data_IF_178871669974
#
_entry.id   IF_178871669974
#
_cell.length_a   1.000
_cell.length_b   1.000
_cell.length_c   1.000
_cell.angle_alpha   90.00
_cell.angle_beta   90.00
_cell.angle_gamma   90.00
#
_symmetry.space_group_name_H-M   'P 1'
#
loop_
_entity.id
_entity.type
_entity.pdbx_description
1 polymer ?
#
# COMPACT_ATOMS: atom_id res chain seq x y z
N UNK A 1 -1.64 3.47 4.36
CA UNK A 1 -1.33 4.50 5.22
C UNK A 1 0.27 4.19 5.72
N UNK A 2 0.61 3.67 6.44
CA UNK A 2 1.74 3.14 7.04
C UNK A 2 2.71 3.03 6.25
N UNK A 3 3.01 2.71 5.03
CA UNK A 3 4.17 2.39 4.17
C UNK A 3 4.20 3.58 3.12
N UNK A 4 3.25 4.09 3.02
CA UNK A 4 2.99 5.33 1.41
C UNK A 4 2.95 6.40 2.19
N UNK A 5 2.62 6.32 3.64
CA UNK A 5 2.24 8.11 4.08
C UNK A 5 0.71 8.50 3.88
N UNK A 6 0.30 8.24 3.23
CA UNK A 6 -1.39 7.96 2.57
C UNK A 6 -1.97 6.87 2.50
N UNK A 7 -3.51 6.77 2.66
CA UNK A 7 -4.51 6.19 2.36
C UNK A 7 -5.81 7.16 1.69
N UNK A 8 -6.57 6.51 1.30
CA UNK A 8 -7.34 6.55 -0.31
C UNK A 8 -8.59 5.80 0.57
N UNK A 9 -9.73 6.47 0.63
CA UNK A 9 -11.15 5.63 0.61
C UNK A 9 -12.24 5.98 -0.46
N UNK A 10 -12.65 5.45 -0.95
CA UNK A 10 -13.94 6.02 -1.41
C UNK A 10 -14.84 5.06 -0.76
N UNK A 11 -16.23 5.98 -0.81
CA UNK A 11 -17.35 5.38 -0.40
C UNK A 11 -18.66 5.25 -1.90
N UNK A 12 -19.03 4.42 -2.02
CA UNK A 12 -19.82 4.22 -2.90
C UNK A 12 -21.21 3.60 -2.25
N UNK A 13 -22.59 3.91 -2.61
CA UNK A 13 -23.63 3.36 -2.81
C UNK A 13 -23.77 1.83 -3.33
N UNK A 14 -23.79 0.79 -2.40
CA UNK A 14 -24.22 -0.17 -3.36
C UNK A 14 -25.21 -1.32 -3.16
N UNK A 15 -25.82 -1.73 -4.47
CA UNK A 15 -27.28 -2.42 -4.29
C UNK A 15 -26.55 -3.59 -4.33
N UNK A 16 -26.59 -4.91 -4.06
CA UNK A 16 -25.73 -6.20 -4.11
C UNK A 16 -27.57 -7.26 -4.44
N UNK A 17 -28.46 -7.28 -5.72
CA UNK A 17 -29.46 -8.18 -5.92
C UNK A 17 -28.85 -9.42 -6.14
N UNK A 18 -29.27 -10.52 -5.23
CA UNK A 18 -28.79 -12.09 -5.55
C UNK A 18 -30.92 -12.70 -5.61
N UNK A 19 -30.65 -13.03 -6.75
CA UNK A 19 -31.59 -14.19 -7.23
C UNK A 19 -31.67 -14.99 -6.78
N UNK A 20 -32.99 -15.72 -5.73
CA UNK A 20 -33.25 -16.73 -5.22
C UNK A 20 -33.98 -17.50 -5.71
N UNK A 21 -33.73 -18.92 -5.68
CA UNK A 21 -34.54 -19.91 -6.08
C UNK A 21 -35.45 -20.29 -4.96
N UNK A 22 -36.86 -19.72 -4.77
CA UNK A 22 -37.72 -20.06 -3.28
C UNK A 22 -38.36 -21.27 -3.77
N UNK A 23 -38.41 -22.00 -3.32
CA UNK A 23 -38.83 -23.78 -3.79
C UNK A 23 -40.83 -23.23 -3.37
N UNK A 24 -41.50 -23.23 -4.42
CA UNK A 24 -42.82 -23.25 -4.04
C UNK A 24 -43.39 -24.82 -3.64
N UNK A 25 -42.81 -25.55 -4.13
CA UNK A 25 -43.81 -27.20 -4.02
C UNK A 25 -42.53 -28.55 -4.42
N UNK A 26 -42.49 -29.45 -3.82
CA UNK A 26 -41.43 -30.82 -3.96
C UNK A 26 -42.70 -31.98 -4.48
N UNK A 27 -42.47 -32.11 -5.73
CA UNK A 27 -43.57 -33.28 -5.90
C UNK A 27 -42.80 -34.35 -5.42
N UNK A 28 -43.42 -35.19 -4.38
CA UNK A 28 -42.54 -36.64 -3.93
C UNK A 28 -42.63 -37.70 -4.40
N UNK A 29 -43.29 -38.00 -5.72
CA UNK A 29 -43.16 -39.31 -6.79
C UNK A 29 -41.70 -38.59 -7.56
N UNK A 30 -41.73 -37.64 -8.32
CA UNK A 30 -40.76 -37.40 -9.35
C UNK A 30 -39.84 -36.83 -8.93
N UNK A 31 -39.12 -35.96 -7.66
CA UNK A 31 -38.27 -35.00 -7.09
C UNK A 31 -38.00 -33.99 -8.05
N UNK A 32 -39.20 -33.28 -8.40
CA UNK A 32 -38.76 -32.13 -9.83
C UNK A 32 -39.24 -31.09 -8.88
N UNK A 33 -38.92 -30.32 -8.58
CA UNK A 33 -38.85 -29.15 -7.45
C UNK A 33 -39.25 -27.80 -7.92
N UNK A 34 -40.80 -26.97 -7.93
CA UNK A 34 -41.02 -26.41 -8.60
C UNK A 34 -40.22 -25.19 -7.85
N UNK A 35 -39.50 -24.09 -8.46
CA UNK A 35 -39.02 -22.77 -7.92
C UNK A 35 -39.65 -21.76 -8.24
N UNK A 36 -39.54 -20.16 -7.65
CA UNK A 36 -39.74 -19.04 -8.36
C UNK A 36 -38.66 -18.29 -8.16
N UNK A 37 -38.19 -17.71 -9.01
CA UNK A 37 -37.02 -16.73 -9.07
C UNK A 37 -37.37 -15.43 -8.15
N UNK A 38 -37.25 -15.15 -6.88
CA UNK A 38 -37.44 -13.91 -6.11
C UNK A 38 -36.20 -13.01 -6.34
N UNK A 39 -36.20 -11.85 -6.21
CA UNK A 39 -34.73 -10.85 -6.27
C UNK A 39 -34.54 -10.34 -4.81
N UNK A 40 -34.10 -11.40 -3.48
CA UNK A 40 -33.70 -10.71 -2.78
C UNK A 40 -32.62 -9.35 -2.60
N UNK A 41 -32.69 -8.06 -1.99
CA UNK A 41 -31.78 -7.25 -1.70
C UNK A 41 -30.83 -7.65 -0.68
N UNK A 42 -29.76 -8.42 -0.97
CA UNK A 42 -28.79 -8.75 0.10
C UNK A 42 -27.86 -7.59 0.71
N UNK A 43 -27.91 -6.57 0.01
CA UNK A 43 -26.92 -5.35 0.14
C UNK A 43 -27.39 -4.22 0.13
N UNK A 44 -27.49 -3.34 0.77
CA UNK A 44 -28.49 -2.06 0.42
C UNK A 44 -28.24 -1.01 1.24
N UNK A 45 -26.65 -0.49 1.19
CA UNK A 45 -26.13 0.75 2.10
C UNK A 45 -24.63 1.23 0.94
N UNK A 46 -24.23 2.07 2.42
CA UNK A 46 -23.01 2.76 2.20
C UNK A 46 -22.09 1.53 1.90
N UNK A 47 -21.64 1.43 1.07
CA UNK A 47 -19.89 0.54 0.99
C UNK A 47 -18.65 1.20 0.93
N UNK A 48 -17.60 1.08 1.58
CA UNK A 48 -16.37 1.51 1.68
C UNK A 48 -15.67 0.76 1.02
N UNK A 49 -14.96 1.01 0.39
CA UNK A 49 -13.42 0.89 -0.31
C UNK A 49 -12.53 1.16 -0.69
N UNK A 50 -10.76 0.31 0.10
CA UNK A 50 -9.74 1.26 -0.31
C UNK A 50 -8.93 1.10 -1.65
N UNK A 51 -8.78 2.32 -1.53
CA UNK A 51 -8.11 2.20 -3.17
C UNK A 51 -6.79 2.57 -2.71
N UNK A 52 -6.20 1.74 -4.57
CA UNK A 52 -4.63 1.73 -4.42
C UNK A 52 -4.06 3.41 -4.67
N UNK A 53 -2.93 3.31 -4.11
CA UNK A 53 -2.60 5.05 -3.73
C UNK A 53 -1.74 4.60 -5.28
N UNK A 54 -1.48 3.99 -6.07
CA UNK A 54 -0.86 4.28 -7.04
C UNK A 54 -1.65 4.50 -8.53
N UNK A 55 -2.82 3.83 -8.55
CA UNK A 55 -3.86 3.91 -8.99
C UNK A 55 -4.70 5.26 -8.88
N UNK A 56 -4.28 6.09 -7.82
CA UNK A 56 -5.87 7.14 -7.71
C UNK A 56 -4.02 8.26 -8.01
N UNK A 57 -5.29 9.62 -8.41
CA UNK A 57 -4.48 10.86 -9.20
C UNK A 57 -5.67 11.84 -8.60
N UNK A 58 -4.85 13.22 -8.52
CA UNK A 58 -5.45 14.52 -8.35
C UNK A 58 -5.31 15.19 -8.58
N UNK A 59 -5.70 16.40 -8.63
CA UNK A 59 -5.20 17.75 -9.07
C UNK A 59 -3.82 18.66 -8.45
N UNK A 60 -3.61 19.04 -9.11
CA UNK A 60 -1.70 18.86 -8.56
C UNK A 60 -1.92 20.46 -7.34
N UNK A 61 -2.72 21.01 -7.30
CA UNK A 61 -3.24 22.05 -6.97
C UNK A 61 -3.94 22.06 -5.49
N UNK A 62 -4.22 20.44 -5.42
CA UNK A 62 -4.97 19.85 -4.41
C UNK A 62 -4.43 19.70 -3.15
N UNK A 63 -4.79 19.97 -1.64
CA UNK A 63 -4.35 19.69 -0.91
C UNK A 63 -4.76 18.75 -0.10
N UNK A 64 -6.57 18.59 0.06
CA UNK A 64 -7.45 18.05 0.79
C UNK A 64 -8.42 18.00 -0.68
N UNK A 65 -9.40 16.99 0.00
CA UNK A 65 -10.44 16.61 -1.03
C UNK A 65 -11.71 17.85 -1.18
N UNK A 66 -11.08 18.69 0.34
CA UNK A 66 -11.64 20.07 -0.55
C UNK A 66 -11.75 21.15 -1.26
N UNK A 67 -10.67 21.12 -1.39
CA UNK A 67 -9.65 22.01 -2.04
C UNK A 67 -9.31 21.65 -3.81
N UNK A 68 -9.27 20.56 -4.09
CA UNK A 68 -9.55 19.28 -5.21
C UNK A 68 -10.03 19.75 -6.25
N UNK A 69 -9.85 19.98 -7.47
CA UNK A 69 -11.10 20.05 -8.06
C UNK A 69 -11.42 18.85 -8.64
N UNK A 70 -10.73 18.13 -9.58
CA UNK A 70 -10.55 17.05 -10.16
C UNK A 70 -9.48 15.62 -9.25
N UNK A 71 -10.29 14.28 -9.72
CA UNK A 71 -9.37 13.51 -9.36
C UNK A 71 -9.66 12.05 -10.30
N UNK A 72 -8.85 11.16 -10.99
CA UNK A 72 -8.84 10.05 -11.51
C UNK A 72 -8.60 8.75 -10.70
N UNK A 73 -9.46 8.12 -10.45
CA UNK A 73 -9.38 6.71 -9.68
C UNK A 73 -8.84 6.01 -11.25
N UNK A 74 -8.40 4.81 -10.95
CA UNK A 74 -7.34 3.87 -12.33
C UNK A 74 -7.89 2.30 -11.51
N UNK A 75 -8.83 1.33 -12.47
CA UNK A 75 -8.95 0.29 -12.02
C UNK A 75 -8.60 -0.70 -13.24
N UNK A 76 -7.70 -1.99 -13.13
CA UNK A 76 -7.35 -2.92 -14.02
C UNK A 76 -8.58 -3.79 -13.60
N UNK A 77 -8.78 -4.27 -15.03
CA UNK A 77 -10.35 -5.81 -14.56
C UNK A 77 -9.77 -6.38 -15.85
N UNK A 78 -10.66 -7.63 -15.58
CA UNK A 78 -10.58 -8.54 -16.61
C UNK A 78 -11.50 -8.28 -17.70
N UNK A 79 -11.58 -8.80 -19.12
CA UNK A 79 -12.57 -7.89 -20.00
C UNK A 79 -13.88 -8.90 -19.64
N UNK A 80 -14.23 -9.71 -18.75
CA UNK A 80 -15.29 -10.51 -18.28
C UNK A 80 -15.85 -9.45 -17.10
N UNK A 81 -14.77 -9.47 -16.03
CA UNK A 81 -15.29 -8.17 -15.22
C UNK A 81 -16.22 -7.40 -15.72
N UNK A 82 -15.27 -6.83 -16.64
CA UNK A 82 -15.58 -5.12 -17.23
C UNK A 82 -17.35 -5.29 -17.25
N UNK A 83 -17.02 -6.71 -18.47
CA UNK A 83 -18.66 -6.92 -19.58
C UNK A 83 -19.68 -6.84 -18.20
N UNK A 84 -19.24 -7.75 -16.81
CA UNK A 84 -19.95 -8.05 -16.08
C UNK A 84 -20.75 -6.79 -14.95
N UNK A 85 -19.37 -5.73 -15.15
CA UNK A 85 -20.25 -4.54 -14.13
C UNK A 85 -20.55 -3.04 -15.03
N UNK A 86 -20.00 -3.32 -16.41
CA UNK A 86 -20.34 -1.96 -17.46
C UNK A 86 -21.00 -2.46 -17.93
N UNK A 87 -21.85 -4.15 -17.97
CA UNK A 87 -23.17 -3.84 -19.58
C UNK A 87 -23.78 -3.02 -19.15
N UNK A 88 -24.53 -2.36 -18.53
CA UNK A 88 -25.33 -1.17 -18.57
C UNK A 88 -25.15 0.05 -19.21
N UNK A 89 -24.01 -0.18 -19.50
CA UNK A 89 -23.54 1.51 -20.41
C UNK A 89 -23.45 1.36 -22.09
N UNK A 90 -24.23 2.03 -22.70
CA UNK A 90 -24.28 1.79 -23.90
C UNK A 90 -22.68 1.30 -24.75
N UNK A 91 -21.68 2.45 -24.44
CA UNK A 91 -19.94 2.05 -25.14
C UNK A 91 -19.48 0.73 -24.19
N UNK A 92 -20.31 0.00 -23.52
CA UNK A 92 -19.21 -0.81 -23.01
C UNK A 92 -19.21 -2.09 -24.01
N UNK A 93 -20.22 -2.48 -25.25
CA UNK A 93 -20.03 -3.18 -26.10
C UNK A 93 -18.77 -3.27 -27.01
N UNK A 94 -18.03 -1.77 -27.13
CA UNK A 94 -17.31 -0.95 -28.26
C UNK A 94 -15.56 -1.39 -27.03
N UNK A 95 -15.68 -1.37 -25.83
CA UNK A 95 -14.30 -1.95 -24.60
C UNK A 95 -13.91 -3.34 -25.66
N UNK A 96 -12.70 -2.98 -26.27
CA UNK A 96 -11.42 -4.29 -26.15
C UNK A 96 -10.87 -4.29 -25.50
N UNK A 97 -10.23 -5.40 -25.33
CA UNK A 97 -9.01 -5.91 -24.45
C UNK A 97 -7.56 -5.00 -24.50
N UNK A 98 -6.78 -4.85 -23.40
CA UNK A 98 -5.95 -3.80 -24.48
C UNK A 98 -5.65 -2.51 -23.10
N UNK A 99 -4.73 -1.59 -23.09
CA UNK A 99 -4.13 -0.34 -22.85
C UNK A 99 -2.84 -0.69 -21.58
N UNK A 100 -2.78 0.33 -20.96
CA UNK A 100 -1.78 -0.09 -19.87
C UNK A 100 -2.32 -0.73 -18.73
N UNK A 101 -2.28 -1.69 -18.91
CA UNK A 101 -2.23 -2.30 -17.90
C UNK A 101 -1.50 -2.96 -16.55
N UNK A 102 -0.01 -2.61 -16.89
CA UNK A 102 0.62 -2.69 -16.08
C UNK A 102 0.86 -2.29 -14.62
N UNK A 103 0.80 -3.17 -13.01
CA UNK A 103 0.72 -2.51 -12.28
C UNK A 103 1.91 -1.83 -12.12
N UNK A 104 1.70 -0.24 -11.37
CA UNK A 104 2.26 0.86 -11.23
C UNK A 104 2.70 0.56 -9.69
N UNK A 105 2.87 -0.48 -9.12
CA UNK A 105 3.01 -0.59 -8.07
C UNK A 105 4.47 -1.21 -8.12
N UNK A 106 5.68 -1.18 -7.25
CA UNK A 106 7.30 -1.40 -7.28
C UNK A 106 7.34 -3.20 -6.82
N UNK A 107 6.05 -3.64 -7.11
CA UNK A 107 6.19 -5.50 -6.63
C UNK A 107 6.23 -6.27 -7.95
N UNK A 108 7.02 -7.13 -7.82
CA UNK A 108 6.82 -7.94 -9.22
C UNK A 108 5.73 -8.50 -9.60
N UNK A 109 5.84 -8.04 -10.93
CA UNK A 109 4.40 -8.32 -11.62
C UNK A 109 4.48 -9.66 -11.91
N UNK A 110 3.28 -10.55 -11.32
CA UNK A 110 2.71 -11.44 -11.29
C UNK A 110 2.65 -11.99 -13.20
N UNK A 111 4.10 -13.02 -13.40
CA UNK A 111 4.25 -13.55 -14.77
C UNK A 111 2.72 -14.21 -14.98
N UNK A 112 1.67 -13.21 -16.25
CA UNK A 112 0.73 -14.04 -16.45
C UNK A 112 0.44 -12.70 -18.39
N UNK A 113 0.11 -13.53 -19.00
CA UNK A 113 -0.25 -12.82 -20.41
C UNK A 113 -1.40 -11.59 -19.77
N UNK A 114 -1.06 -10.09 -20.17
CA UNK A 114 -2.18 -9.10 -19.74
C UNK A 114 -3.36 -9.09 -20.69
N UNK A 115 -3.38 -10.24 -21.86
CA UNK A 115 -4.29 -10.05 -22.75
C UNK A 115 -5.53 -9.62 -23.36
N UNK A 116 -6.37 -10.03 -22.01
CA UNK A 116 -7.46 -9.81 -22.05
C UNK A 116 -7.85 -8.79 -20.51
N UNK A 117 -7.07 -8.01 -20.13
CA UNK A 117 -7.59 -6.95 -19.19
C UNK A 117 -7.77 -5.67 -19.74
N UNK A 118 -8.65 -4.98 -19.21
CA UNK A 118 -9.14 -3.77 -19.56
C UNK A 118 -8.44 -2.52 -18.36
N UNK A 119 -7.87 -1.06 -18.76
CA UNK A 119 -7.71 -0.24 -18.08
C UNK A 119 -8.92 0.13 -17.85
N UNK A 120 -9.64 1.10 -16.80
CA UNK A 120 -10.91 1.29 -16.75
C UNK A 120 -10.70 2.91 -16.22
N UNK A 121 -10.65 4.31 -16.37
CA UNK A 121 -10.47 4.77 -15.64
C UNK A 121 -11.81 5.75 -14.87
N UNK A 122 -11.86 6.43 -13.89
CA UNK A 122 -12.99 6.91 -13.52
C UNK A 122 -12.57 8.33 -13.18
N UNK A 123 -13.11 9.44 -14.20
CA UNK A 123 -12.81 10.45 -14.02
C UNK A 123 -13.97 11.74 -12.80
N UNK A 124 -12.85 12.22 -11.88
CA UNK A 124 -14.67 13.24 -11.66
C UNK A 124 -13.78 15.05 -11.64
N UNK A 125 -14.56 15.57 -11.47
CA UNK A 125 -15.04 16.88 -11.60
C UNK A 125 -15.60 17.84 -11.00
N UNK A 126 -15.59 18.02 -9.76
CA UNK A 126 -16.40 19.01 -9.04
C UNK A 126 -16.93 20.13 -10.10
N UNK A 127 -16.07 20.87 -10.12
CA UNK A 127 -16.48 22.68 -10.71
C UNK A 127 -17.29 22.43 -11.95
N UNK A 128 -17.32 21.25 -12.68
CA UNK A 128 -18.17 21.39 -13.80
C UNK A 128 -19.41 20.10 -13.77
N UNK A 129 -19.43 19.67 -12.23
CA UNK A 129 -20.44 18.40 -12.13
C UNK A 129 -20.25 17.44 -13.27
N UNK A 130 -18.92 16.53 -13.31
CA UNK A 130 -18.48 15.66 -14.70
C UNK A 130 -18.24 14.50 -14.02
N UNK A 131 -18.62 12.99 -14.66
CA UNK A 131 -17.86 12.32 -14.38
C UNK A 131 -18.13 11.58 -15.66
N UNK A 132 -16.57 11.16 -15.62
CA UNK A 132 -16.37 10.05 -17.00
C UNK A 132 -15.88 8.89 -16.48
N UNK A 133 -16.44 7.92 -17.02
CA UNK A 133 -15.71 6.15 -17.33
C UNK A 133 -15.33 5.73 -18.34
N UNK A 134 -13.94 5.76 -18.88
CA UNK A 134 -12.97 5.75 -20.08
C UNK A 134 -12.48 4.16 -19.67
N UNK A 135 -12.65 3.54 -20.35
CA UNK A 135 -12.36 2.33 -20.90
C UNK A 135 -11.32 2.04 -21.98
N UNK A 136 -10.23 1.85 -21.77
CA UNK A 136 -9.32 1.76 -22.98
C UNK A 136 -9.55 3.03 -24.10
N UNK A 137 -9.25 3.83 -23.94
CA UNK A 137 -9.75 4.82 -24.83
C UNK A 137 -11.40 5.29 -25.00
N UNK A 138 -12.08 4.27 -24.97
CA UNK A 138 -13.66 4.46 -25.04
C UNK A 138 -14.76 4.72 -23.70
N UNK A 139 -14.99 6.02 -24.37
CA UNK A 139 -15.87 6.50 -22.93
C UNK A 139 -17.25 5.46 -22.99
N UNK A 140 -17.09 5.02 -22.08
CA UNK A 140 -18.14 3.88 -21.79
C UNK A 140 -19.39 4.78 -21.01
N UNK A 141 -20.03 5.92 -20.60
CA UNK A 141 -20.46 6.51 -20.10
C UNK A 141 -20.98 7.61 -21.38
N UNK A 142 -22.21 8.35 -21.28
CA UNK A 142 -22.87 9.23 -22.11
C UNK A 142 -21.67 11.00 -21.87
N UNK A 143 -21.66 11.82 -22.56
CA UNK A 143 -20.61 12.60 -22.41
C UNK A 143 -21.52 13.87 -21.98
N UNK A 144 -20.60 14.50 -20.57
CA UNK A 144 -21.32 15.48 -19.59
C UNK A 144 -22.26 14.87 -19.08
N UNK A 145 -22.09 13.48 -18.55
CA UNK A 145 -22.84 12.97 -17.52
C UNK A 145 -22.31 13.37 -15.98
N UNK A 146 -23.57 13.64 -15.04
CA UNK A 146 -22.92 14.51 -13.84
C UNK A 146 -22.70 13.20 -12.54
N UNK A 147 -21.92 13.73 -11.87
CA UNK A 147 -21.47 13.21 -10.81
C UNK A 147 -22.63 12.37 -9.96
N UNK A 148 -22.60 11.37 -9.57
CA UNK A 148 -24.26 10.66 -9.24
C UNK A 148 -24.68 10.74 -8.48
N UNK A 149 -23.97 11.03 -7.14
CA UNK A 149 -24.05 11.59 -5.84
C UNK A 149 -24.95 13.00 -6.03
N UNK A 150 -25.96 12.96 -4.92
CA UNK A 150 -26.63 14.64 -4.99
C UNK A 150 -26.04 15.79 -4.11
N UNK A 151 -24.66 15.29 -3.39
CA UNK A 151 -24.05 16.05 -2.48
C UNK A 151 -22.84 16.66 -3.86
N UNK A 152 -22.68 16.06 -4.91
CA UNK A 152 -21.61 16.83 -5.79
C UNK A 152 -20.29 17.11 -5.73
N UNK A 153 -19.73 16.19 -4.45
CA UNK A 153 -18.31 16.17 -4.42
C UNK A 153 -17.45 15.12 -4.57
N UNK A 154 -16.79 14.85 -4.33
CA UNK A 154 -15.70 13.93 -4.48
C UNK A 154 -16.13 12.57 -3.48
N UNK A 155 -16.66 11.52 -4.04
CA UNK A 155 -16.56 10.58 -3.08
C UNK A 155 -15.63 9.84 -2.41
N UNK A 156 -14.31 10.60 -1.95
CA UNK A 156 -13.37 9.67 -1.83
C UNK A 156 -12.86 10.63 -0.24
N UNK A 157 -12.60 9.80 0.47
CA UNK A 157 -11.89 10.26 1.96
C UNK A 157 -10.09 10.25 1.75
N UNK A 158 -9.21 11.07 2.57
CA UNK A 158 -7.88 11.00 2.36
C UNK A 158 -7.51 10.50 4.15
N UNK A 159 -6.33 9.54 4.34
CA UNK A 159 -5.70 9.95 5.77
C UNK A 159 -4.45 9.87 5.61
N UNK A 160 -3.62 11.03 6.37
CA UNK A 160 -2.27 11.40 5.77
C UNK A 160 -2.01 10.66 7.00
N UNK A 161 -0.64 10.06 7.53
CA UNK A 161 0.21 10.13 8.75
C UNK A 161 0.60 11.43 8.53
N UNK A 162 1.37 11.88 8.06
CA UNK A 162 2.41 12.93 7.77
C UNK A 162 2.31 14.12 6.78
N UNK A 163 1.19 14.75 7.03
CA UNK A 163 0.94 16.04 5.89
C UNK A 163 2.28 16.79 5.82
N UNK A 164 2.55 16.99 4.58
CA UNK A 164 3.29 18.11 4.05
C UNK A 164 2.47 19.31 3.39
N UNK A 165 3.56 20.83 3.93
CA UNK A 165 2.25 21.72 3.41
C UNK A 165 2.29 21.52 1.93
N UNK A 166 1.08 22.23 2.00
CA UNK A 166 0.77 22.49 0.08
C UNK A 166 0.57 20.97 -0.97
N UNK A 167 0.89 19.82 -0.10
CA UNK A 167 0.72 18.37 -1.15
C UNK A 167 -0.25 17.56 -0.32
N UNK A 168 -1.31 16.61 -1.23
CA UNK A 168 -1.97 15.97 -1.01
C UNK A 168 -1.34 14.77 -0.87
N UNK A 169 -0.31 14.22 -0.94
CA UNK A 169 0.62 13.05 -0.48
C UNK A 169 1.08 12.76 0.87
N UNK A 170 1.28 13.03 1.81
CA UNK A 170 2.05 12.63 2.85
C UNK A 170 3.47 11.73 2.75
N UNK A 171 3.70 11.52 4.07
CA UNK A 171 5.32 11.01 4.22
C UNK A 171 4.64 9.18 5.41
N UNK A 172 4.90 8.43 4.89
CA UNK A 172 5.09 7.09 5.30
C UNK A 172 6.45 6.89 6.09
N UNK A 173 6.31 6.17 7.60
CA UNK A 173 7.48 5.87 8.22
C UNK A 173 8.71 5.17 7.29
N UNK A 174 8.64 4.22 6.44
CA UNK A 174 9.70 4.10 5.48
C UNK A 174 10.41 5.34 4.85
N UNK A 175 9.42 6.52 4.46
CA UNK A 175 10.75 7.25 4.01
C UNK A 175 10.95 8.34 4.78
N UNK A 176 10.96 8.24 6.41
CA UNK A 176 11.60 9.05 7.51
C UNK A 176 12.94 8.02 7.80
N UNK A 177 12.68 6.60 7.33
CA UNK A 177 13.86 5.98 7.66
C UNK A 177 14.70 5.52 6.39
N UNK A 178 14.55 6.10 5.12
CA UNK A 178 14.89 5.98 4.03
C UNK A 178 16.26 6.00 4.45
N UNK A 179 16.78 7.14 4.76
CA UNK A 179 18.33 7.82 4.48
C UNK A 179 19.56 6.72 5.93
N UNK A 180 18.47 6.45 7.37
CA UNK A 180 19.56 5.68 7.43
C UNK A 180 19.27 3.91 7.57
N UNK A 181 18.46 3.62 6.59
CA UNK A 181 17.92 2.53 6.27
C UNK A 181 19.41 2.47 4.73
N UNK A 182 19.44 3.60 3.72
CA UNK A 182 20.86 3.39 2.85
C UNK A 182 21.80 3.54 3.61
N UNK A 183 22.29 4.23 4.65
CA UNK A 183 23.74 3.87 5.61
C UNK A 183 23.41 2.58 6.60
N UNK A 184 22.88 2.21 7.21
CA UNK A 184 22.74 0.58 7.14
C UNK A 184 23.08 -0.41 5.95
N UNK A 185 22.82 -0.64 5.23
CA UNK A 185 22.96 -1.06 3.92
C UNK A 185 24.18 -1.13 3.50
N UNK A 186 24.98 0.66 3.09
CA UNK A 186 26.24 0.54 2.86
C UNK A 186 27.06 -0.02 3.62
N UNK A 187 26.96 0.45 4.94
CA UNK A 187 27.96 -0.38 6.30
C UNK A 187 27.75 -2.19 6.38
N UNK A 188 26.76 -2.35 5.92
CA UNK A 188 26.49 -4.03 5.48
C UNK A 188 27.28 -4.54 4.37
N UNK A 189 27.00 -3.66 3.44
CA UNK A 189 27.70 -4.08 2.28
C UNK A 189 29.53 -4.44 2.50
N UNK A 190 29.76 -2.93 3.11
CA UNK A 190 31.33 -2.75 3.33
C UNK A 190 32.01 -4.09 4.27
N UNK A 191 31.52 -5.00 4.91
CA UNK A 191 31.46 -5.63 5.96
C UNK A 191 31.23 -7.03 5.09
N UNK A 192 30.47 -7.18 4.49
CA UNK A 192 30.09 -8.21 3.99
C UNK A 192 31.57 -8.18 2.41
N UNK A 193 31.93 -7.25 2.10
CA UNK A 193 33.24 -6.99 1.31
C UNK A 193 34.63 -7.24 2.37
N UNK A 194 34.37 -6.79 3.65
CA UNK A 194 35.69 -6.87 4.04
C UNK A 194 35.71 -8.76 4.67
N UNK A 195 35.02 -9.58 5.03
CA UNK A 195 34.77 -10.81 5.42
C UNK A 195 35.05 -11.27 4.05
N UNK A 196 34.77 -11.15 2.67
CA UNK A 196 35.09 -12.00 1.28
C UNK A 196 36.58 -11.74 1.25
N UNK A 197 37.41 -10.38 1.84
CA UNK A 197 38.88 -10.20 1.43
C UNK A 197 39.53 -11.00 2.56
N UNK A 198 38.96 -10.87 3.53
CA UNK A 198 39.52 -11.35 5.10
C UNK A 198 39.33 -12.55 4.39
N UNK A 199 38.53 -14.13 4.04
CA UNK A 199 38.79 -15.03 3.51
C UNK A 199 39.82 -15.30 2.25
N UNK A 200 39.53 -14.53 1.19
CA UNK A 200 40.66 -14.46 0.00
C UNK A 200 41.41 -13.29 0.10
N UNK A 201 42.47 -13.87 1.08
CA UNK A 201 43.62 -12.59 1.29
C UNK A 201 44.29 -12.81 -0.16
N UNK A 202 44.50 -11.24 -0.58
CA UNK A 202 45.86 -11.27 -1.71
C UNK A 202 47.29 -11.49 -0.63
N UNK A 203 48.13 -12.43 -1.68
CA UNK A 203 49.35 -12.40 -1.30
C UNK A 203 50.24 -11.34 -2.03
N UNK A 204 51.05 -10.65 -1.07
CA UNK A 204 51.75 -9.46 -1.91
C UNK A 204 53.57 -10.78 -2.26
N UNK A 205 53.79 -10.75 -3.98
CA UNK A 205 54.96 -11.46 -4.26
C UNK A 205 56.01 -10.45 -4.43
N UNK A 206 57.32 -10.98 -4.14
CA UNK A 206 58.16 -10.24 -4.66
C UNK A 206 58.46 -9.90 -6.39
N UNK A 207 58.94 -9.05 -6.97
CA UNK A 207 58.93 -8.93 -8.42
C UNK A 207 60.14 -10.19 -8.97
N UNK A 208 60.69 -10.67 -7.93
CA UNK A 208 61.83 -11.92 -8.81
C UNK A 208 61.68 -13.12 -8.32
N UNK A 209 59.77 -13.16 -8.17
CA UNK A 209 59.55 -14.43 -8.25
C UNK A 209 58.48 -14.18 -9.58
N UNK A 210 59.68 -15.04 -10.74
CA UNK A 210 58.80 -15.41 -11.61
C UNK A 210 57.35 -16.69 -11.33
N UNK A 211 56.16 -15.80 -11.24
CA UNK A 211 54.77 -16.76 -10.77
C UNK A 211 54.68 -16.80 -12.82
N UNK A 212 54.51 -17.59 -13.08
CA UNK A 212 53.18 -18.27 -14.66
C UNK A 212 51.93 -17.71 -13.89
N UNK A 213 51.13 -17.22 -15.34
CA UNK A 213 49.75 -17.17 -14.48
C UNK A 213 48.66 -18.38 -14.46
N UNK A 214 49.15 -19.48 -14.01
CA UNK A 214 48.71 -20.52 -13.70
C UNK A 214 48.84 -20.25 -12.33
N UNK A 215 49.86 -20.21 -12.00
CA UNK A 215 49.83 -19.88 -9.94
C UNK A 215 49.76 -18.99 -9.31
N UNK A 216 48.64 -18.31 -10.01
CA UNK A 216 47.84 -16.59 -9.36
C UNK A 216 46.48 -16.55 -9.15
N UNK A 217 46.56 -18.05 -9.67
CA UNK A 217 44.81 -18.52 -9.28
C UNK A 217 44.56 -18.97 -8.05
N UNK A 218 44.19 -17.96 -6.92
CA UNK A 218 43.77 -18.26 -5.67
C UNK A 218 42.77 -19.08 -5.89
N UNK A 219 43.11 -20.24 -4.75
CA UNK A 219 42.17 -21.20 -4.40
C UNK A 219 41.98 -21.57 -2.78
N UNK A 220 40.78 -21.33 -2.05
CA UNK A 220 41.18 -22.31 -0.67
C UNK A 220 42.08 -23.34 -0.40
N UNK A 221 43.01 -23.56 0.11
CA UNK A 221 43.98 -24.35 0.55
C UNK A 221 45.23 -24.91 -0.16
N UNK A 222 45.66 -23.82 -1.30
CA UNK A 222 46.11 -24.11 -2.23
C UNK A 222 47.67 -23.57 -1.81
N UNK A 223 49.05 -24.23 -1.55
CA UNK A 223 50.11 -24.34 -0.93
C UNK A 223 51.36 -24.13 -2.26
N UNK A 224 51.76 -22.69 -1.75
CA UNK A 224 52.90 -22.17 -2.89
C UNK A 224 54.19 -22.28 -1.80
N UNK A 225 54.39 -23.44 -2.77
CA UNK A 225 56.06 -23.34 -2.28
C UNK A 225 56.67 -22.26 -2.99
N UNK A 226 57.40 -21.75 -1.78
CA UNK A 226 58.45 -20.69 -1.92
C UNK A 226 59.88 -20.96 -1.10
N UNK A 227 60.82 -20.82 -1.57
CA UNK A 227 62.39 -20.92 -1.33
C UNK A 227 62.98 -20.51 0.16
N UNK A 228 61.96 -19.44 0.60
CA UNK A 228 62.09 -18.62 1.36
C UNK A 228 60.95 -18.18 2.36
N UNK A 229 60.52 -18.49 3.56
CA UNK A 229 59.06 -18.78 4.37
C UNK A 229 58.65 -17.07 4.67
N UNK A 230 60.24 -15.96 4.94
CA UNK A 230 59.93 -15.37 6.05
C UNK A 230 60.29 -14.04 5.01
N UNK A 231 60.63 -13.85 4.43
CA UNK A 231 61.12 -12.75 2.76
C UNK A 231 60.15 -12.59 1.88
N UNK A 232 59.47 -13.62 1.26
CA UNK A 232 59.28 -13.20 -0.43
C UNK A 232 57.24 -13.26 -0.23
N UNK A 233 56.48 -14.11 0.64
CA UNK A 233 55.05 -13.67 1.00
C UNK A 233 54.80 -13.38 2.00
N UNK A 234 53.94 -11.75 1.94
CA UNK A 234 53.40 -11.13 2.93
C UNK A 234 51.85 -11.16 2.72
N UNK A 235 50.77 -11.67 3.03
CA UNK A 235 50.07 -11.39 3.06
C UNK A 235 49.34 -10.07 3.78
N UNK A 236 48.63 -9.31 3.10
CA UNK A 236 48.45 -8.47 3.78
C UNK A 236 47.34 -8.62 4.56
N UNK A 237 47.58 -7.84 5.96
CA UNK A 237 46.77 -7.68 6.99
C UNK A 237 45.86 -7.70 7.26
N UNK A 238 44.77 -7.91 6.54
CA UNK A 238 43.14 -6.87 6.99
C UNK A 238 42.91 -7.57 8.35
N UNK A 239 42.61 -6.47 9.12
CA UNK A 239 42.34 -6.42 10.79
C UNK A 239 40.71 -7.85 10.39
N UNK A 240 40.48 -7.92 11.41
CA UNK A 240 38.89 -8.68 11.36
C UNK A 240 37.94 -7.27 11.48
N UNK A 241 36.50 -7.64 10.57
CA UNK A 241 35.50 -6.83 11.40
C UNK A 241 35.56 -6.61 12.76
N UNK A 242 36.30 -5.52 12.79
CA UNK A 242 36.43 -4.52 14.55
C UNK A 242 34.43 -4.85 14.81
N UNK A 243 35.44 -5.05 16.37
CA UNK A 243 34.00 -4.59 17.26
C UNK A 243 32.86 -3.52 16.79
N UNK A 244 33.78 -2.07 16.71
CA UNK A 244 32.83 -0.97 16.66
C UNK A 244 32.21 -1.09 15.39
N UNK A 245 31.97 -1.22 14.42
CA UNK A 245 31.08 -1.68 13.55
C UNK A 245 29.64 -2.82 13.79
N UNK A 246 29.71 -3.06 14.22
CA UNK A 246 28.66 -3.88 15.63
C UNK A 246 27.76 -3.06 15.89
N UNK A 247 28.59 -2.04 16.99
CA UNK A 247 28.17 -0.96 17.46
C UNK A 247 27.71 0.33 16.66
N UNK A 248 27.89 0.49 15.21
CA UNK A 248 28.29 0.99 14.36
C UNK A 248 26.60 1.18 13.75
N UNK A 249 26.41 -0.26 13.24
CA UNK A 249 24.82 -0.45 13.21
C UNK A 249 24.14 -1.05 14.23
N UNK A 250 24.05 -0.73 15.44
CA UNK A 250 23.64 -0.91 16.76
C UNK A 250 23.03 0.49 16.64
N UNK A 251 24.10 1.54 16.45
CA UNK A 251 23.36 2.92 16.66
C UNK A 251 22.49 3.55 15.73
N UNK A 252 22.95 2.94 14.73
CA UNK A 252 22.07 3.16 13.66
C UNK A 252 20.02 2.06 13.40
N UNK A 253 20.62 1.10 14.15
CA UNK A 253 19.28 0.24 14.48
C UNK A 253 18.39 1.35 15.44
N UNK A 254 19.34 1.99 16.27
CA UNK A 254 18.70 2.97 17.57
C UNK A 254 17.92 4.48 16.81
N UNK A 255 18.92 4.96 16.22
CA UNK A 255 18.23 5.83 15.27
C UNK A 255 16.68 5.61 14.85
N UNK A 256 16.72 4.91 13.77
CA UNK A 256 15.54 4.12 12.98
C UNK A 256 15.11 4.02 14.00
N UNK A 257 15.08 3.31 15.41
CA UNK A 257 13.46 3.46 16.06
C UNK A 257 13.33 4.74 17.08
N UNK A 258 14.04 5.40 17.26
CA UNK A 258 13.90 7.07 17.76
C UNK A 258 12.96 7.67 16.43
N UNK A 259 13.82 7.83 14.89
CA UNK A 259 12.54 8.07 14.14
C UNK A 259 11.32 7.96 13.93
N UNK A 260 10.96 6.24 14.54
CA UNK A 260 10.02 5.48 13.84
C UNK A 260 9.02 6.04 15.60
N UNK A 261 9.31 6.45 16.71
CA UNK A 261 8.68 6.58 17.63
C UNK A 261 8.62 5.09 18.20
N UNK A 262 9.52 3.57 17.65
CA UNK A 262 9.27 2.71 18.35
C UNK A 262 10.24 2.44 19.34
N UNK A 263 9.98 2.65 20.62
CA UNK A 263 11.27 2.64 21.79
C UNK A 263 11.77 1.51 22.04
N UNK A 264 12.82 1.03 22.35
CA UNK A 264 13.51 -0.38 22.44
C UNK A 264 13.06 -1.03 23.42
N UNK A 265 11.95 -2.22 23.79
CA UNK A 265 11.75 -2.97 25.02
C UNK A 265 12.79 -3.15 26.12
N UNK A 266 13.89 -3.22 25.49
CA UNK A 266 15.21 -3.85 26.42
C UNK A 266 15.11 -2.68 27.56
N UNK A 267 15.09 -1.66 27.52
CA UNK A 267 14.91 -0.78 28.53
C UNK A 267 13.72 -1.29 29.92
N UNK A 268 13.27 -2.10 29.54
CA UNK A 268 11.51 -2.50 30.76
C UNK A 268 12.20 -3.88 31.30
N UNK A 269 13.34 -3.91 31.99
CA UNK A 269 13.84 -4.27 33.64
C UNK A 269 14.79 -3.44 33.71
N UNK A 270 14.45 -2.53 34.96
CA UNK A 270 15.32 -1.90 35.34
C UNK A 270 15.62 -2.99 36.62
N UNK A 271 16.16 -3.83 36.95
CA UNK A 271 15.85 -4.96 37.98
C UNK A 271 15.91 -3.89 39.39
N UNK A 272 14.74 -3.65 39.78
CA UNK A 272 14.43 -3.02 41.32
C UNK A 272 13.39 -1.66 40.93
N UNK A 273 13.30 -1.36 39.89
CA UNK A 273 12.33 -0.30 39.14
C UNK A 273 10.80 -1.04 40.20
N UNK A 274 9.97 0.22 40.62
CA UNK A 274 8.91 -0.29 41.15
C UNK A 274 7.77 -0.44 40.10
N UNK A 275 6.85 -1.63 39.99
CA UNK A 275 5.97 -1.29 39.27
C UNK A 275 4.85 -0.43 38.75
N UNK A 276 5.10 0.88 39.10
CA UNK A 276 4.29 1.77 38.52
C UNK A 276 5.49 2.67 37.54
N UNK A 277 6.79 2.60 38.03
CA UNK A 277 7.80 2.99 37.32
C UNK A 277 7.97 2.27 36.03
N UNK A 278 7.96 0.99 36.14
CA UNK A 278 7.87 -0.12 34.50
C UNK A 278 6.98 0.18 34.17
N UNK A 279 5.74 0.56 34.20
CA UNK A 279 4.75 0.77 33.66
C UNK A 279 4.67 2.05 32.63
N UNK A 280 4.98 3.18 33.73
CA UNK A 280 5.35 4.15 33.21
C UNK A 280 6.39 4.13 31.34
N UNK A 281 7.45 3.25 32.08
CA UNK A 281 8.46 3.12 30.93
C UNK A 281 7.74 2.42 29.48
N UNK A 282 7.21 1.88 29.84
CA UNK A 282 6.29 0.90 28.74
C UNK A 282 5.13 1.82 28.27
N UNK A 283 4.57 2.95 28.59
CA UNK A 283 3.60 3.17 28.10
C UNK A 283 4.14 4.64 27.35
N UNK A 284 5.32 5.52 27.78
CA UNK A 284 5.96 6.79 27.14
C UNK A 284 5.63 6.42 25.26
N UNK A 285 6.62 5.16 25.06
CA UNK A 285 6.93 4.87 23.58
C UNK A 285 5.45 5.01 22.85
N UNK A 286 4.48 4.15 23.55
CA UNK A 286 3.21 3.85 23.17
C UNK A 286 2.54 5.29 23.22
N UNK A 287 2.39 6.19 23.94
CA UNK A 287 1.98 7.44 23.77
C UNK A 287 2.07 8.69 22.55
N UNK A 288 3.53 8.35 22.30
CA UNK A 288 4.08 9.40 20.86
C UNK A 288 3.30 8.10 19.48
N UNK A 289 3.39 7.21 19.32
CA UNK A 289 2.70 6.59 18.74
C UNK A 289 1.05 6.71 18.65
N UNK A 290 0.94 6.70 19.61
CA UNK A 290 -0.95 6.84 19.69
C UNK A 290 -1.36 8.05 19.61
N UNK A 291 -0.63 9.45 20.03
CA UNK A 291 -1.00 10.62 20.02
C UNK A 291 -1.03 10.70 18.34
N UNK A 292 0.24 10.37 17.36
CA UNK A 292 0.00 10.25 16.19
C UNK A 292 -1.00 9.50 15.64
N UNK A 293 -1.27 8.49 15.93
CA UNK A 293 -2.19 7.85 15.28
C UNK A 293 -3.46 8.21 15.49
N UNK A 294 -3.89 8.72 16.68
CA UNK A 294 -4.99 9.38 17.20
C UNK A 294 -5.31 10.49 16.39
N UNK A 295 -4.69 11.28 16.00
CA UNK A 295 -4.60 12.62 14.87
C UNK A 295 -4.76 12.20 14.10
N UNK A 296 -4.64 11.13 13.27
CA UNK A 296 -4.61 10.85 11.60
C UNK A 296 -6.08 10.23 11.58
N UNK A 297 -6.38 9.14 13.01
CA UNK A 297 -7.59 8.57 13.04
C UNK A 297 -8.66 9.45 12.99
N UNK A 298 -8.62 10.40 13.66
CA UNK A 298 -9.78 11.06 14.40
C UNK A 298 -9.60 12.25 13.16
N UNK A 299 -9.28 13.20 12.11
CA UNK A 299 -8.82 13.46 10.93
C UNK A 299 -9.86 12.76 10.07
N UNK A 300 -9.17 11.46 9.84
CA UNK A 300 -9.98 10.46 8.69
C UNK A 300 -11.72 10.14 9.06
N UNK A 301 -11.42 9.52 10.48
CA UNK A 301 -13.19 9.10 10.60
C UNK A 301 -13.83 9.61 10.49
N UNK A 302 -13.51 11.93 10.67
CA UNK A 302 -14.82 12.68 10.54
C UNK A 302 -14.50 12.89 9.09
N UNK A 303 -14.29 13.06 8.06
CA UNK A 303 -13.73 13.12 6.65
C UNK A 303 -14.75 12.34 6.48
N UNK A 304 -14.63 10.42 6.79
CA UNK A 304 -15.57 9.32 6.28
C UNK A 304 -16.79 9.62 6.69
N UNK A 305 -17.24 9.98 7.86
CA UNK A 305 -18.42 10.15 9.04
C UNK A 305 -19.43 10.84 7.74
N UNK A 306 -18.88 12.25 7.93
CA UNK A 306 -19.14 13.20 6.76
C UNK A 306 -20.03 13.03 5.61
N UNK A 307 -18.80 12.26 5.02
CA UNK A 307 -19.27 11.63 3.35
C UNK A 307 -20.42 10.72 3.40
N UNK A 308 -20.25 9.35 4.60
CA UNK A 308 -21.34 8.56 4.70
C UNK A 308 -22.67 9.14 4.87
N UNK A 309 -22.43 10.21 6.09
CA UNK A 309 -24.14 11.07 5.82
C UNK A 309 -24.12 11.75 4.74
N UNK A 310 -23.58 12.48 3.98
CA UNK A 310 -23.73 12.59 2.87
C UNK A 310 -24.40 12.27 2.04
N UNK A 311 -23.73 10.68 1.42
CA UNK A 311 -24.22 9.70 0.92
C UNK A 311 -25.55 9.30 0.91
N UNK A 312 -25.51 8.89 2.69
CA UNK A 312 -26.82 8.36 3.05
C UNK A 312 -28.08 9.41 2.91
N UNK A 313 -27.71 10.52 2.77
CA UNK A 313 -28.75 12.03 2.76
C UNK A 313 -29.01 11.92 1.74
N UNK A 314 -28.43 11.42 0.82
CA UNK A 314 -28.70 11.62 -0.46
C UNK A 314 -29.45 10.44 -1.21
N UNK A 315 -28.97 9.69 -0.61
CA UNK A 315 -29.81 8.16 -1.19
C UNK A 315 -31.52 8.29 -0.74
N UNK A 316 -31.63 8.92 0.21
CA UNK A 316 -32.55 8.71 1.29
C UNK A 316 -33.68 10.21 0.55
N UNK A 317 -34.09 10.06 -1.05
CA UNK A 317 -35.10 10.45 -1.71
C UNK A 317 -36.16 9.60 -1.87
N UNK A 318 -36.00 7.96 -0.78
CA UNK A 318 -37.16 7.39 -0.11
C UNK A 318 -37.55 8.42 0.91
N UNK A 319 -37.67 8.93 1.18
CA UNK A 319 -38.28 9.65 2.12
C UNK A 319 -39.74 9.40 2.65
N UNK A 320 -40.54 8.34 1.82
CA UNK A 320 -41.41 7.24 2.90
C UNK A 320 -41.62 6.63 3.96
N UNK A 321 -40.58 6.12 4.04
CA UNK A 321 -40.12 5.17 5.30
C UNK A 321 -40.13 5.60 6.79
N UNK A 322 -39.50 6.65 6.59
CA UNK A 322 -38.41 7.94 7.88
C UNK A 322 -39.69 8.65 8.10
N UNK A 323 -41.30 9.38 7.51
CA UNK A 323 -41.81 9.94 7.86
C UNK A 323 -42.76 8.74 8.44
N UNK A 324 -43.01 7.66 7.76
CA UNK A 324 -44.10 6.32 8.28
C UNK A 324 -43.55 5.78 9.80
N UNK A 325 -42.10 6.19 9.86
CA UNK A 325 -41.81 5.23 11.53
C UNK A 325 -42.19 6.39 11.99
N UNK A 326 -41.76 7.63 12.25
CA UNK A 326 -42.36 8.97 12.82
C UNK A 326 -43.50 8.90 13.36
N UNK A 327 -44.80 8.39 12.48
CA UNK A 327 -46.43 8.47 12.50
C UNK A 327 -46.39 7.53 13.41
N UNK A 328 -45.81 5.85 13.51
CA UNK A 328 -46.27 5.50 14.75
C UNK A 328 -45.47 5.58 16.08
N UNK A 329 -45.18 6.63 16.34
CA UNK A 329 -44.67 7.05 17.79
C UNK A 329 -45.66 7.97 18.28
N UNK A 330 -46.59 8.86 17.55
CA UNK A 330 -46.99 9.60 17.82
C UNK A 330 -48.87 8.84 18.59
#
# INVERSE_FOLDING_TARGET
>A
MVVYGTAIWEETYREDPRTIKEIIDVDEETGEVQYELVEIKEYQDVYGAAVNIWNFYIDEDGTDFETAKDCIKREVLTLDEFKRIYSRYKNAEKVQAGGETDPKETDPKPEGDNKDEVEVLHYYNRPHDIYWIVANEVLVNDFGNPIPYKHKELPFSHGVLIKRLGHFYGLGFPKIIEGVQAELDTVRRMGIDRAKLHLSRPFLAASRAQLRQRDVEISPGKLIQVPNPRESLMGLEFSDTGSSRYREEELLKDDSRQATGIANPAQSVITGATATESALFKNQPLKDLDISLFKTKSGYLKELADLELKIFSSSISRKKKFTELLKLVD
#
